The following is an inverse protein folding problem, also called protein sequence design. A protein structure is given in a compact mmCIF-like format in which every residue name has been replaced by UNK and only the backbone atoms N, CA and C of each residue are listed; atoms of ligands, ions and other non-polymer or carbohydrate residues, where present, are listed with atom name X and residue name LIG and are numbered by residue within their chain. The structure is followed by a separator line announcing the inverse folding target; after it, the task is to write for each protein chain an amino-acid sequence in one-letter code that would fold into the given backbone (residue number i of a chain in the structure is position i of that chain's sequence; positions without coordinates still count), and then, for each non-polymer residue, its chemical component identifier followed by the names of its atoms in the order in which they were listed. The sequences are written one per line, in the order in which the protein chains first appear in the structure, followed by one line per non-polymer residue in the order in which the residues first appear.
data_IF_674818496978
#
_entry.id   IF_674818496978
#
_cell.length_a   1.000
_cell.length_b   1.000
_cell.length_c   1.000
_cell.angle_alpha   90.00
_cell.angle_beta   90.00
_cell.angle_gamma   90.00
#
_symmetry.space_group_name_H-M   'P 1'
#
loop_
_entity.id
_entity.type
_entity.pdbx_description
1 polymer ?
#
# COMPACT_ATOMS: atom_id res chain seq x y z
N UNK A 1 -29.33 47.94 11.83
CA UNK A 1 -28.26 47.30 11.04
C UNK A 1 -27.75 46.58 11.65
N UNK A 2 -27.81 45.23 12.29
CA UNK A 2 -27.44 44.80 13.56
C UNK A 2 -26.23 43.14 12.87
N UNK A 3 -25.12 44.00 12.90
CA UNK A 3 -24.29 42.65 12.75
C UNK A 3 -24.02 41.46 13.39
N UNK A 4 -24.86 40.66 12.74
CA UNK A 4 -24.26 39.08 13.38
C UNK A 4 -22.93 38.39 12.83
N UNK A 5 -22.37 38.38 14.07
CA UNK A 5 -21.52 37.73 14.22
C UNK A 5 -21.76 36.43 15.12
N UNK A 6 -21.49 35.21 14.34
CA UNK A 6 -22.00 33.61 15.32
C UNK A 6 -21.24 32.76 14.67
N UNK A 7 -20.59 32.05 15.63
CA UNK A 7 -20.80 30.55 15.45
C UNK A 7 -19.02 30.21 14.73
N UNK A 8 -18.23 30.47 14.39
CA UNK A 8 -17.01 29.58 14.51
C UNK A 8 -16.03 29.31 15.57
N UNK A 9 -16.69 29.12 16.74
CA UNK A 9 -15.73 28.57 17.96
C UNK A 9 -16.35 27.45 18.53
N UNK A 10 -16.40 26.15 17.96
CA UNK A 10 -16.81 25.52 19.11
C UNK A 10 -16.35 23.91 17.98
N UNK A 11 -15.66 23.84 17.48
CA UNK A 11 -15.15 22.49 16.76
C UNK A 11 -13.77 21.76 17.49
N UNK A 12 -12.89 22.23 18.55
CA UNK A 12 -11.79 22.18 18.74
C UNK A 12 -12.00 21.79 20.30
N UNK A 13 -13.09 21.53 20.86
CA UNK A 13 -13.26 21.26 22.34
C UNK A 13 -13.93 19.81 22.75
N UNK A 14 -14.20 18.97 21.41
CA UNK A 14 -14.82 17.77 21.98
C UNK A 14 -13.64 16.23 21.59
N UNK A 15 -12.15 16.12 21.71
CA UNK A 15 -11.80 15.23 21.69
C UNK A 15 -11.37 14.63 23.31
N UNK A 16 -11.73 15.44 23.98
CA UNK A 16 -11.30 15.06 25.65
C UNK A 16 -12.76 14.84 26.15
N UNK A 17 -13.47 13.64 26.69
CA UNK A 17 -13.69 12.90 27.79
C UNK A 17 -14.89 11.79 27.11
N UNK A 18 -13.93 10.73 26.57
CA UNK A 18 -14.49 10.08 27.11
C UNK A 18 -14.14 9.41 28.89
N UNK A 19 -14.85 8.99 29.76
CA UNK A 19 -14.70 8.63 30.99
C UNK A 19 -14.92 7.07 30.76
N UNK A 20 -14.11 6.40 30.38
CA UNK A 20 -14.49 4.78 30.93
C UNK A 20 -14.36 4.66 32.35
N UNK A 21 -15.20 3.86 33.20
CA UNK A 21 -14.93 3.35 34.46
C UNK A 21 -13.45 2.57 34.47
N UNK A 22 -12.80 2.98 35.31
CA UNK A 22 -10.92 2.32 35.76
C UNK A 22 -11.58 0.90 36.23
N UNK A 23 -11.16 0.18 35.17
CA UNK A 23 -10.74 -1.06 36.07
C UNK A 23 -8.93 -0.64 35.60
N UNK A 24 -8.06 -0.99 36.85
CA UNK A 24 -6.43 -0.39 36.50
C UNK A 24 -6.11 -1.79 36.07
N UNK A 25 -6.27 -2.07 34.20
CA UNK A 25 -4.90 -2.77 33.59
C UNK A 25 -4.77 -1.10 33.00
N UNK A 26 -3.15 -0.75 32.87
CA UNK A 26 -2.59 -0.02 32.83
C UNK A 26 -2.82 0.34 31.16
N UNK A 27 -3.67 1.14 30.51
CA UNK A 27 -3.52 1.29 29.12
C UNK A 27 -2.75 2.00 28.62
N UNK A 28 -2.22 1.69 27.36
CA UNK A 28 -1.26 2.66 26.78
C UNK A 28 -1.44 2.94 25.58
N UNK A 29 -1.01 4.59 25.55
CA UNK A 29 -0.87 5.20 24.36
C UNK A 29 0.33 5.53 23.47
N UNK A 30 0.49 4.52 22.34
CA UNK A 30 1.81 4.87 21.70
C UNK A 30 1.66 5.83 20.63
N UNK A 31 2.69 6.69 20.32
CA UNK A 31 2.79 7.20 19.19
C UNK A 31 3.68 7.06 18.00
N UNK A 32 3.45 7.42 17.24
CA UNK A 32 4.30 7.17 15.80
C UNK A 32 4.52 8.26 14.78
N UNK A 33 5.65 8.83 14.11
CA UNK A 33 5.85 9.28 13.15
C UNK A 33 6.96 9.29 12.26
N UNK A 34 6.56 9.54 10.79
CA UNK A 34 7.62 9.45 9.86
C UNK A 34 7.23 10.43 8.63
N UNK A 35 7.88 10.79 8.46
CA UNK A 35 8.62 11.85 7.28
C UNK A 35 9.33 11.35 6.49
N UNK A 36 9.10 11.86 5.45
CA UNK A 36 9.51 11.99 4.11
C UNK A 36 10.41 13.05 2.91
N UNK A 37 11.05 13.27 3.15
CA UNK A 37 11.71 14.66 2.10
C UNK A 37 11.64 13.61 0.44
N UNK A 38 11.59 13.89 -0.85
CA UNK A 38 11.35 12.98 -2.06
C UNK A 38 11.89 14.75 -2.80
N UNK A 39 13.22 14.08 -3.79
CA UNK A 39 13.70 14.50 -5.07
C UNK A 39 12.99 13.43 -6.00
N UNK A 40 12.40 13.44 -6.93
CA UNK A 40 11.92 12.87 -7.93
C UNK A 40 12.37 13.58 -9.40
N UNK A 41 12.82 12.59 -9.92
CA UNK A 41 13.22 12.74 -11.50
C UNK A 41 12.35 11.76 -12.42
N UNK A 42 11.76 12.42 -13.42
CA UNK A 42 10.96 11.25 -14.43
C UNK A 42 11.02 11.61 -16.05
N UNK A 43 11.73 10.39 -16.50
CA UNK A 43 11.79 10.49 -17.86
C UNK A 43 11.09 9.56 -18.35
N UNK A 44 9.76 10.43 -19.14
CA UNK A 44 8.91 9.35 -19.86
C UNK A 44 8.81 9.76 -21.26
N UNK A 45 9.09 9.05 -22.49
CA UNK A 45 9.51 8.91 -24.33
C UNK A 45 7.91 9.23 -24.57
N UNK A 46 7.11 9.09 -23.85
CA UNK A 46 5.55 9.94 -24.50
C UNK A 46 5.68 11.37 -24.07
N UNK A 47 6.10 12.24 -23.83
CA UNK A 47 6.19 13.25 -23.15
C UNK A 47 7.28 14.27 -23.43
N UNK A 48 7.19 15.54 -24.02
CA UNK A 48 7.92 16.36 -24.56
C UNK A 48 9.08 16.49 -23.60
N UNK A 49 8.84 16.79 -22.22
CA UNK A 49 9.94 17.33 -21.33
C UNK A 49 9.46 16.19 -19.94
N UNK A 50 11.14 16.22 -19.41
CA UNK A 50 11.27 15.22 -18.40
C UNK A 50 10.76 16.15 -17.25
N UNK A 51 10.33 15.75 -16.17
CA UNK A 51 9.58 16.11 -14.89
C UNK A 51 10.16 15.82 -13.55
N UNK A 52 10.26 17.10 -13.23
CA UNK A 52 11.58 17.03 -11.91
C UNK A 52 10.86 17.81 -10.77
N UNK A 53 10.24 17.04 -9.33
CA UNK A 53 9.92 17.62 -8.21
C UNK A 53 10.51 16.89 -7.18
N UNK A 54 9.92 17.90 -5.88
CA UNK A 54 10.46 17.82 -4.84
C UNK A 54 8.69 17.97 -4.12
N UNK A 55 8.81 16.87 -3.20
CA UNK A 55 7.44 15.80 -2.36
C UNK A 55 7.81 15.85 -1.54
N UNK A 56 6.66 16.03 0.11
CA UNK A 56 7.02 15.51 1.00
C UNK A 56 5.84 14.69 1.31
N UNK A 57 6.10 13.63 2.68
CA UNK A 57 5.09 12.71 3.08
C UNK A 57 5.38 12.71 4.35
N UNK A 58 3.99 12.97 5.63
CA UNK A 58 4.08 13.46 6.50
C UNK A 58 3.21 12.45 7.32
N UNK A 59 3.52 11.70 8.38
CA UNK A 59 2.07 10.90 8.75
C UNK A 59 2.62 10.41 10.52
N UNK A 60 1.33 11.15 11.31
CA UNK A 60 1.41 10.79 12.45
C UNK A 60 0.19 10.32 13.11
N UNK A 61 0.75 8.58 13.89
CA UNK A 61 -0.17 7.82 14.49
C UNK A 61 0.04 7.81 15.47
N UNK A 62 -1.45 7.68 16.08
CA UNK A 62 -1.73 7.05 17.60
C UNK A 62 -2.21 5.97 17.59
N UNK A 63 -1.98 4.88 18.64
CA UNK A 63 -2.26 3.70 19.28
C UNK A 63 -3.05 3.65 20.47
N UNK A 64 -3.83 3.18 21.04
CA UNK A 64 -4.45 2.94 22.17
C UNK A 64 -4.49 1.52 22.54
N UNK A 65 -4.08 0.70 23.47
CA UNK A 65 -4.21 -0.10 23.66
C UNK A 65 -5.05 -0.62 24.79
N UNK A 66 -5.98 -1.10 25.58
CA UNK A 66 -6.82 -1.80 26.59
C UNK A 66 -5.42 -2.90 27.29
N UNK A 67 -4.34 -3.30 26.56
CA UNK A 67 -3.78 -4.52 27.23
C UNK A 67 -4.10 -5.54 27.58
N UNK A 68 -5.40 -5.97 26.81
CA UNK A 68 -6.39 -6.89 27.05
C UNK A 68 -6.31 -7.57 25.03
N UNK A 69 -7.30 -7.29 24.92
CA UNK A 69 -7.56 -7.75 23.50
C UNK A 69 -8.11 -6.16 22.18
N UNK A 70 -7.93 -5.47 23.08
CA UNK A 70 -8.63 -3.99 22.49
C UNK A 70 -7.18 -3.13 21.71
N UNK A 71 -7.03 -2.62 20.55
CA UNK A 71 -6.04 -1.90 19.66
C UNK A 71 -6.94 -0.63 19.08
N UNK A 72 -6.67 0.46 19.07
CA UNK A 72 -7.69 1.52 18.40
C UNK A 72 -6.78 2.34 18.21
N UNK A 73 -6.31 2.51 16.43
CA UNK A 73 -5.42 3.34 15.89
C UNK A 73 -6.12 4.39 14.88
N UNK A 74 -5.15 5.51 14.85
CA UNK A 74 -5.61 6.42 14.14
C UNK A 74 -4.65 7.16 13.54
N UNK A 75 -4.50 7.32 11.96
CA UNK A 75 -3.07 7.81 11.59
C UNK A 75 -3.78 8.87 10.42
N UNK A 76 -3.00 9.80 10.70
CA UNK A 76 -3.10 10.99 9.57
C UNK A 76 -2.33 11.24 8.76
N UNK A 77 -2.03 11.39 7.75
CA UNK A 77 -1.35 11.52 7.05
C UNK A 77 -1.31 13.11 5.65
N UNK A 78 -0.09 13.53 5.15
CA UNK A 78 -0.08 14.40 4.03
C UNK A 78 -0.86 13.57 2.88
N UNK A 79 -2.37 14.43 2.12
CA UNK A 79 -3.14 13.78 1.60
C UNK A 79 -2.89 14.85 0.12
N UNK A 80 -3.79 13.83 -0.46
CA UNK A 80 -4.12 14.04 -2.17
C UNK A 80 -5.49 13.46 -2.31
N UNK A 81 -6.33 13.69 -2.69
CA UNK A 81 -7.50 12.62 -3.21
C UNK A 81 -7.22 11.31 -3.79
N UNK A 82 -6.07 10.67 -3.70
CA UNK A 82 -5.57 9.89 -4.27
C UNK A 82 -5.03 8.09 -2.84
N UNK A 83 -5.85 7.71 -3.21
CA UNK A 83 -5.58 6.44 -1.96
C UNK A 83 -4.31 5.50 -2.19
N UNK A 84 -3.44 5.42 -3.43
CA UNK A 84 -1.93 4.97 -3.42
C UNK A 84 -0.79 5.37 -3.51
N UNK A 85 -1.04 7.03 -2.66
CA UNK A 85 0.20 7.91 -2.58
C UNK A 85 -0.47 9.44 -1.65
N UNK A 86 0.21 9.09 -0.52
CA UNK A 86 0.24 10.10 0.71
C UNK A 86 1.51 11.56 0.64
N UNK A 87 1.90 11.37 -0.86
CA UNK A 87 2.84 12.38 -1.04
C UNK A 87 2.31 13.88 -1.33
N UNK A 88 3.19 15.08 -1.15
CA UNK A 88 2.68 15.96 -1.15
C UNK A 88 3.50 16.99 -2.57
N UNK A 89 3.44 17.45 -3.16
CA UNK A 89 4.28 17.75 -4.77
C UNK A 89 4.86 19.36 -4.11
N UNK A 90 5.46 19.69 -3.77
CA UNK A 90 6.03 21.04 -3.51
C UNK A 90 6.26 21.85 -4.49
N UNK A 91 6.11 23.35 -4.51
CA UNK A 91 5.84 24.51 -5.37
C UNK A 91 4.62 25.62 -5.40
N UNK A 92 3.68 24.69 -5.27
CA UNK A 92 2.37 25.61 -4.83
C UNK A 92 2.34 26.49 -3.75
N UNK A 93 3.24 27.32 -3.70
CA UNK A 93 3.20 28.57 -2.54
C UNK A 93 2.33 28.89 -2.15
N UNK A 94 0.95 28.89 -2.94
CA UNK A 94 -0.43 30.06 -3.19
C UNK A 94 -1.11 28.78 -2.24
N UNK A 95 -0.89 27.79 -1.83
CA UNK A 95 -1.63 26.90 -1.36
C UNK A 95 -1.61 26.19 -0.29
N UNK A 96 -1.73 25.52 0.93
CA UNK A 96 -1.55 24.92 2.36
C UNK A 96 -2.18 23.29 1.44
N UNK A 97 -0.85 22.56 2.12
CA UNK A 97 -1.16 21.10 2.00
C UNK A 97 -1.78 20.27 3.00
N UNK A 98 -2.93 19.38 2.28
CA UNK A 98 -4.06 18.79 3.07
C UNK A 98 -3.82 18.01 3.71
N UNK A 99 -4.30 17.51 4.95
CA UNK A 99 -3.86 16.31 5.83
C UNK A 99 -5.56 15.83 5.90
N UNK A 100 -4.80 14.12 5.39
CA UNK A 100 -6.67 13.58 5.48
C UNK A 100 -6.17 12.15 6.60
N UNK A 101 -7.45 11.70 6.65
CA UNK A 101 -7.47 10.51 7.81
C UNK A 101 -6.88 9.35 6.43
N UNK A 102 -5.61 8.63 6.83
CA UNK A 102 -5.33 7.83 6.66
C UNK A 102 -5.61 5.93 7.36
N UNK A 103 -5.68 6.54 7.95
CA UNK A 103 -5.90 5.05 8.75
C UNK A 103 -6.72 5.40 9.95
N UNK A 104 -8.09 4.61 10.64
CA UNK A 104 -8.84 4.68 11.31
C UNK A 104 -9.74 3.83 11.62
N UNK A 105 -9.36 2.60 12.55
CA UNK A 105 -9.72 1.33 12.88
C UNK A 105 -9.32 1.18 14.31
N UNK A 106 -10.82 -0.40 14.45
CA UNK A 106 -10.08 -1.26 16.01
C UNK A 106 -9.70 -2.41 15.49
N UNK A 107 -9.00 -3.20 16.09
CA UNK A 107 -8.40 -4.30 16.09
C UNK A 107 -8.48 -5.07 17.25
N UNK A 108 -9.46 -6.31 17.55
CA UNK A 108 -9.75 -6.70 18.20
C UNK A 108 -9.21 -8.23 18.76
N UNK A 109 -8.77 -8.80 19.28
CA UNK A 109 -8.30 -9.86 19.69
C UNK A 109 -9.33 -11.32 19.79
N UNK A 110 -9.86 -11.74 18.87
CA UNK A 110 -10.77 -12.74 19.26
C UNK A 110 -10.60 -14.13 20.37
N UNK A 111 -9.35 -14.42 19.73
CA UNK A 111 -8.75 -15.56 20.60
C UNK A 111 -7.05 -15.17 20.25
N UNK A 112 -6.53 -16.10 21.16
CA UNK A 112 -4.81 -15.46 20.95
C UNK A 112 -4.31 -15.72 19.26
N UNK A 113 -5.21 -16.57 18.88
CA UNK A 113 -4.90 -17.10 17.36
C UNK A 113 -5.37 -16.20 16.63
N UNK A 114 -6.44 -15.91 16.45
CA UNK A 114 -7.26 -14.60 15.73
C UNK A 114 -7.61 -13.31 16.28
N UNK A 115 -8.06 -12.86 15.06
CA UNK A 115 -8.16 -10.97 15.40
C UNK A 115 -9.18 -10.66 14.43
N UNK A 116 -9.86 -9.73 14.28
CA UNK A 116 -10.85 -8.99 13.52
C UNK A 116 -10.47 -7.27 13.56
N UNK A 117 -10.56 -6.71 12.48
CA UNK A 117 -10.39 -5.39 12.38
C UNK A 117 -11.17 -5.04 11.54
N UNK A 118 -11.99 -3.86 11.64
CA UNK A 118 -12.74 -2.98 11.70
C UNK A 118 -12.37 -1.74 11.03
N UNK A 119 -12.82 -0.52 10.28
CA UNK A 119 -12.64 0.76 9.80
C UNK A 119 -11.85 0.47 8.53
N UNK A 120 -10.86 1.77 8.48
CA UNK A 120 -9.76 2.06 7.65
C UNK A 120 -8.48 1.54 7.85
N UNK A 121 -8.12 0.40 7.56
CA UNK A 121 -7.27 -0.48 8.21
C UNK A 121 -5.90 -0.19 7.61
N UNK A 122 -4.84 -1.00 8.01
CA UNK A 122 -3.73 -1.32 7.45
C UNK A 122 -4.08 -2.44 6.63
N UNK A 123 -3.42 -2.73 5.44
CA UNK A 123 -4.12 -4.11 4.28
C UNK A 123 -3.22 -5.71 5.00
N UNK A 124 -4.61 -6.00 5.10
CA UNK A 124 -4.16 -7.11 6.39
C UNK A 124 -3.44 -8.49 5.37
N UNK A 125 -3.46 -8.60 3.75
CA UNK A 125 -2.71 -9.01 2.91
C UNK A 125 -1.38 -9.67 3.17
N UNK A 126 -0.90 -10.39 2.98
CA UNK A 126 0.66 -10.87 2.99
C UNK A 126 0.90 -10.32 1.23
N UNK A 127 2.11 -9.60 1.52
CA UNK A 127 2.81 -9.23 0.87
C UNK A 127 4.34 -9.60 0.55
N UNK A 128 4.64 -10.42 -0.56
CA UNK A 128 6.41 -10.75 0.05
C UNK A 128 7.08 -9.52 -0.32
N UNK A 129 8.07 -9.53 0.50
CA UNK A 129 9.18 -8.18 0.27
C UNK A 129 8.36 -6.58 0.68
N UNK A 130 6.87 -6.79 0.67
CA UNK A 130 6.18 -5.94 0.85
C UNK A 130 5.59 -5.08 -0.59
N UNK A 131 5.12 -5.89 -2.05
CA UNK A 131 5.37 -6.32 -2.78
C UNK A 131 3.96 -5.45 -3.23
N UNK A 132 3.83 -4.46 -4.42
CA UNK A 132 3.00 -3.58 -4.68
C UNK A 132 2.15 -4.13 -6.10
N UNK A 133 2.64 -5.55 -6.29
CA UNK A 133 1.77 -5.73 -7.78
C UNK A 133 0.21 -6.08 -7.97
N UNK A 134 -0.34 -6.18 -6.13
CA UNK A 134 -1.87 -6.04 -6.19
C UNK A 134 -2.18 -4.48 -5.97
N UNK A 135 -1.34 -4.69 -4.25
CA UNK A 135 -1.89 -2.95 -3.87
C UNK A 135 -0.72 -2.37 -3.45
N UNK A 136 -0.88 -1.15 -3.57
CA UNK A 136 0.37 0.01 -3.35
C UNK A 136 0.58 -0.16 -1.89
N UNK A 137 2.11 0.41 -1.19
CA UNK A 137 1.59 0.48 -0.11
C UNK A 137 1.13 1.84 0.65
N UNK A 138 0.85 2.25 0.20
CA UNK A 138 -0.40 3.50 0.70
C UNK A 138 -1.33 3.33 0.85
N UNK A 139 -1.93 2.44 0.50
CA UNK A 139 -3.39 1.83 0.16
C UNK A 139 -3.91 0.84 1.33
N UNK A 140 -4.53 1.71 2.20
CA UNK A 140 -5.47 1.19 3.40
C UNK A 140 -6.72 0.71 3.53
N UNK A 141 -7.15 -0.16 3.35
CA UNK A 141 -8.37 -0.85 2.94
C UNK A 141 -9.41 -0.60 3.85
N UNK A 142 -10.91 0.05 3.51
CA UNK A 142 -12.11 0.23 4.70
C UNK A 142 -12.99 -0.75 3.98
N UNK A 143 -13.41 -1.43 5.61
CA UNK A 143 -14.28 -2.30 5.79
C UNK A 143 -14.05 -3.37 6.83
N UNK A 144 -13.48 -4.95 6.95
CA UNK A 144 -13.87 -5.96 8.15
C UNK A 144 -12.45 -6.74 7.26
N UNK A 145 -11.51 -6.76 8.19
CA UNK A 145 -10.99 -8.24 8.16
C UNK A 145 -10.93 -9.06 9.38
N UNK A 146 -10.56 -10.48 8.91
CA UNK A 146 -10.11 -11.41 9.83
C UNK A 146 -9.35 -11.92 9.92
N UNK A 147 -7.88 -11.92 10.79
CA UNK A 147 -6.78 -12.53 10.46
C UNK A 147 -6.58 -13.83 11.64
N UNK A 148 -5.89 -15.63 11.31
CA UNK A 148 -5.63 -16.42 11.92
C UNK A 148 -4.11 -16.21 12.20
N UNK A 149 -3.72 -16.86 12.82
CA UNK A 149 -2.40 -17.23 12.53
C UNK A 149 -1.90 -18.70 14.23
N UNK A 150 -1.92 -19.48 13.70
CA UNK A 150 -1.75 -20.74 14.91
C UNK A 150 -0.47 -21.89 13.61
N UNK A 151 0.06 -21.55 14.64
CA UNK A 151 1.39 -23.59 14.41
C UNK A 151 2.18 -23.00 13.20
N UNK A 152 1.97 -21.99 12.30
CA UNK A 152 3.09 -21.04 10.99
C UNK A 152 1.99 -20.88 9.77
N UNK A 153 0.62 -21.51 10.57
CA UNK A 153 -0.32 -21.11 9.46
C UNK A 153 -0.92 -20.09 9.65
N UNK A 154 -1.30 -19.25 8.60
CA UNK A 154 -2.30 -17.99 8.80
C UNK A 154 -3.00 -18.09 7.65
N UNK A 155 -4.22 -17.32 7.93
CA UNK A 155 -5.30 -16.43 7.17
C UNK A 155 -5.58 -15.60 7.45
N UNK A 156 -6.13 -14.87 5.84
CA UNK A 156 -6.37 -13.18 6.06
C UNK A 156 -8.11 -13.31 5.33
N UNK A 157 -9.23 -12.94 5.78
CA UNK A 157 -10.60 -12.75 5.01
C UNK A 157 -10.71 -10.84 5.15
N UNK A 158 -10.93 -10.32 4.37
CA UNK A 158 -11.11 -9.39 4.01
C UNK A 158 -12.60 -9.37 3.15
N UNK A 159 -13.71 -8.06 4.07
CA UNK A 159 -14.82 -7.67 3.24
C UNK A 159 -14.31 -5.48 3.31
N UNK A 160 -13.77 -5.53 1.88
CA UNK A 160 -13.38 -4.09 1.99
C UNK A 160 -14.78 -3.74 0.86
N UNK A 161 -15.03 -2.58 1.07
CA UNK A 161 -15.76 -1.39 0.48
C UNK A 161 -14.81 -0.70 -0.36
N UNK A 162 -15.07 -0.38 -1.59
CA UNK A 162 -13.86 0.45 -2.33
C UNK A 162 -14.83 1.60 -3.12
N UNK A 163 -16.24 1.24 -3.15
CA UNK A 163 -16.96 2.44 -3.60
C UNK A 163 -18.58 2.16 -2.81
N UNK A 164 -18.87 3.11 -2.50
CA UNK A 164 -20.44 3.39 -2.08
C UNK A 164 -21.62 3.92 -3.00
N UNK A 165 -21.14 4.13 -3.99
CA UNK A 165 -22.12 4.50 -5.03
C UNK A 165 -23.16 3.38 -5.18
N UNK A 166 -24.31 3.86 -4.47
CA UNK A 166 -25.90 3.22 -4.36
C UNK A 166 -25.87 1.73 -4.45
N UNK A 167 -26.95 1.31 -4.88
CA UNK A 167 -26.84 0.02 -5.68
C UNK A 167 -26.15 -1.01 -6.43
N UNK A 168 -25.00 -0.39 -6.40
CA UNK A 168 -23.98 -0.74 -7.34
C UNK A 168 -22.98 -0.49 -6.82
N UNK A 169 -22.76 -0.53 -5.57
CA UNK A 169 -21.35 -0.74 -4.43
C UNK A 169 -20.44 -1.55 -5.03
N UNK A 170 -18.82 -1.33 -5.45
CA UNK A 170 -18.19 -1.97 -5.46
C UNK A 170 -17.31 -2.51 -4.62
N UNK A 171 -17.35 -3.83 -4.35
CA UNK A 171 -16.84 -4.60 -2.92
C UNK A 171 -15.24 -5.19 -3.45
N UNK A 172 -15.04 -6.04 -2.29
CA UNK A 172 -13.87 -6.43 -2.74
C UNK A 172 -13.78 -7.15 -1.35
N UNK A 173 -14.07 -9.22 -1.94
CA UNK A 173 -13.72 -9.86 -1.03
C UNK A 173 -12.15 -10.76 -1.24
N UNK A 174 -11.05 -10.39 -0.28
CA UNK A 174 -10.09 -11.07 -0.67
C UNK A 174 -10.08 -12.45 0.59
N UNK A 175 -9.50 -13.69 0.40
CA UNK A 175 -9.10 -14.60 0.90
C UNK A 175 -7.99 -14.64 0.68
N UNK A 176 -7.17 -14.99 1.57
CA UNK A 176 -5.58 -15.76 1.68
C UNK A 176 -4.93 -16.94 2.85
N UNK A 177 -5.00 -17.61 1.88
CA UNK A 177 -4.36 -18.84 3.21
C UNK A 177 -2.49 -19.23 2.87
N UNK A 178 -1.88 -18.98 3.96
CA UNK A 178 -0.11 -19.47 3.63
C UNK A 178 0.42 -20.47 5.08
N UNK A 179 1.86 -20.33 5.02
CA UNK A 179 2.38 -21.27 6.00
C UNK A 179 3.55 -20.16 6.13
N UNK A 180 3.99 -19.98 7.21
CA UNK A 180 5.35 -19.50 7.45
C UNK A 180 6.11 -20.30 8.27
N UNK A 181 7.47 -20.55 7.91
CA UNK A 181 7.80 -21.95 8.60
C UNK A 181 9.62 -21.48 8.36
N UNK A 182 9.91 -21.94 9.52
CA UNK A 182 11.75 -21.57 10.37
C UNK A 182 12.09 -22.77 9.83
N UNK A 183 13.04 -23.25 8.76
CA UNK A 183 13.70 -24.65 8.30
C UNK A 183 15.06 -24.65 8.86
N UNK A 184 15.78 -23.75 9.21
CA UNK A 184 17.15 -24.04 10.11
C UNK A 184 17.26 -22.47 10.50
N UNK A 185 18.63 -22.28 11.64
CA UNK A 185 18.67 -21.02 12.37
C UNK A 185 18.06 -19.44 11.81
N UNK A 186 19.28 -19.91 10.18
CA UNK A 186 18.89 -18.56 9.15
C UNK A 186 17.92 -18.32 8.01
N UNK A 187 17.17 -20.05 7.73
CA UNK A 187 16.27 -20.03 6.94
C UNK A 187 15.45 -20.04 7.12
N UNK A 188 14.30 -18.87 6.47
CA UNK A 188 12.65 -19.21 6.68
C UNK A 188 11.89 -19.21 5.14
N UNK A 189 10.48 -19.66 5.53
CA UNK A 189 9.56 -19.17 4.44
C UNK A 189 8.38 -18.53 4.84
N UNK A 190 8.00 -17.64 3.81
CA UNK A 190 6.54 -17.73 3.76
C UNK A 190 5.72 -17.93 2.68
N UNK A 191 5.43 -18.35 2.47
CA UNK A 191 3.93 -18.80 0.97
C UNK A 191 2.52 -18.41 1.32
N UNK A 192 1.79 -18.14 0.46
CA UNK A 192 0.69 -17.68 0.51
C UNK A 192 -0.43 -18.29 -0.55
N UNK A 193 -1.30 -18.41 -0.88
CA UNK A 193 -2.43 -18.68 -2.20
C UNK A 193 -3.25 -17.12 -1.55
N UNK A 194 -3.95 -16.43 -2.57
CA UNK A 194 -4.71 -15.35 -2.31
C UNK A 194 -6.00 -15.76 -3.36
N UNK A 195 -7.50 -15.52 -3.26
CA UNK A 195 -8.07 -15.09 -4.12
C UNK A 195 -8.82 -13.85 -3.87
N UNK A 196 -9.14 -13.00 -4.49
CA UNK A 196 -9.56 -11.30 -4.42
C UNK A 196 -10.13 -11.53 -5.77
N UNK A 197 -11.65 -11.28 -5.38
CA UNK A 197 -12.91 -10.96 -6.18
C UNK A 197 -13.21 -9.72 -6.36
N UNK A 198 -13.32 -9.21 -7.23
CA UNK A 198 -13.71 -7.10 -6.87
C UNK A 198 -15.72 -7.34 -8.27
N UNK A 199 -16.26 -7.29 -7.46
CA UNK A 199 -17.51 -7.14 -7.87
C UNK A 199 -17.90 -5.87 -8.70
N UNK A 200 -18.42 -6.11 -9.83
CA UNK A 200 -19.31 -5.33 -10.47
C UNK A 200 -18.36 -4.06 -11.03
N UNK A 201 -16.72 -4.32 -11.87
CA UNK A 201 -16.23 -3.69 -12.26
C UNK A 201 -16.40 -3.00 -13.58
N UNK A 202 -16.56 -4.50 -14.49
CA UNK A 202 -16.98 -4.42 -15.77
C UNK A 202 -18.54 -3.41 -15.86
N UNK A 203 -18.59 -2.86 -16.88
CA UNK A 203 -19.37 -1.40 -17.47
C UNK A 203 -19.17 -0.60 -16.70
N UNK A 204 -18.81 -0.22 -15.45
CA UNK A 204 -18.25 1.22 -14.93
C UNK A 204 -18.01 1.75 -15.83
N UNK A 205 -18.14 3.32 -15.78
CA UNK A 205 -17.58 3.95 -16.13
C UNK A 205 -16.37 4.42 -15.00
N UNK A 206 -14.91 4.64 -15.49
CA UNK A 206 -13.82 5.26 -14.73
C UNK A 206 -14.09 6.32 -13.58
N UNK A 207 -14.80 7.25 -14.16
CA UNK A 207 -15.18 8.60 -13.85
C UNK A 207 -15.55 8.17 -11.87
N UNK A 208 -16.26 6.45 -11.93
CA UNK A 208 -17.07 6.18 -10.88
C UNK A 208 -16.40 5.54 -9.91
N UNK A 209 -15.27 5.26 -10.33
CA UNK A 209 -14.85 3.67 -9.38
C UNK A 209 -13.19 4.47 -9.50
N UNK A 210 -12.66 5.12 -10.07
CA UNK A 210 -11.03 6.24 -9.76
C UNK A 210 -10.92 7.60 -9.45
N UNK A 211 -9.90 7.30 -9.01
CA UNK A 211 -9.44 8.96 -8.84
C UNK A 211 -9.54 9.78 -9.90
N UNK A 212 -10.27 10.63 -10.13
CA UNK A 212 -10.01 11.74 -11.28
C UNK A 212 -10.30 10.70 -12.68
N UNK A 213 -11.05 9.97 -13.06
CA UNK A 213 -11.37 9.05 -13.66
C UNK A 213 -10.18 8.30 -14.72
N UNK A 214 -9.18 8.34 -13.94
CA UNK A 214 -8.13 7.78 -14.55
C UNK A 214 -7.95 6.20 -14.55
N UNK A 215 -7.97 6.23 -15.82
CA UNK A 215 -8.03 4.38 -16.20
C UNK A 215 -6.53 3.18 -15.82
N UNK A 216 -5.43 4.03 -15.00
CA UNK A 216 -3.81 3.20 -14.68
C UNK A 216 -3.41 2.48 -15.89
N UNK A 217 -3.88 2.29 -16.99
CA UNK A 217 -3.99 1.27 -17.82
C UNK A 217 -4.84 -0.04 -18.07
N UNK A 218 -5.90 -0.16 -17.05
CA UNK A 218 -6.84 -0.92 -17.32
C UNK A 218 -7.52 -1.29 -18.81
N UNK A 219 -8.28 -1.69 -20.05
CA UNK A 219 -9.15 -1.30 -20.44
C UNK A 219 -10.62 -1.04 -20.79
N UNK A 220 -10.78 -0.34 -21.23
CA UNK A 220 -12.00 0.18 -21.46
C UNK A 220 -12.58 0.43 -22.85
N UNK A 221 -13.81 0.88 -22.85
CA UNK A 221 -14.73 0.95 -23.95
C UNK A 221 -14.54 2.50 -25.09
N UNK A 222 -15.04 2.68 -25.47
CA UNK A 222 -14.94 4.29 -26.19
C UNK A 222 -15.55 5.13 -25.30
N UNK A 223 -16.21 4.90 -24.30
CA UNK A 223 -16.44 5.86 -23.48
C UNK A 223 -16.26 5.70 -21.77
N UNK A 224 -15.09 5.15 -22.10
CA UNK A 224 -14.67 4.93 -20.83
C UNK A 224 -14.96 3.76 -19.72
N UNK A 225 -15.63 3.15 -20.30
CA UNK A 225 -16.29 1.86 -19.58
C UNK A 225 -15.71 0.79 -18.99
N UNK A 226 -15.12 0.18 -18.16
CA UNK A 226 -14.49 -0.69 -17.53
C UNK A 226 -14.76 -2.28 -18.96
N UNK A 227 -13.91 -2.79 -19.51
CA UNK A 227 -14.25 -4.66 -20.42
C UNK A 227 -14.41 -5.08 -19.57
N UNK A 228 -13.63 -5.42 -18.50
CA UNK A 228 -13.47 -6.72 -17.81
C UNK A 228 -13.88 -6.38 -16.61
N UNK A 229 -14.04 -7.26 -15.47
CA UNK A 229 -13.92 -8.05 -14.03
C UNK A 229 -12.85 -8.40 -13.53
N UNK A 230 -12.71 -8.36 -12.27
CA UNK A 230 -11.32 -9.33 -12.00
C UNK A 230 -11.46 -9.95 -10.82
N UNK A 231 -11.25 -11.23 -10.84
CA UNK A 231 -11.16 -12.53 -10.04
C UNK A 231 -10.28 -12.65 -9.95
N UNK A 232 -8.47 -12.42 -9.02
CA UNK A 232 -7.57 -12.55 -9.36
C UNK A 232 -7.01 -13.67 -8.18
N UNK A 233 -6.82 -14.42 -8.66
CA UNK A 233 -5.72 -15.77 -7.92
C UNK A 233 -4.31 -15.12 -7.67
N UNK A 234 -3.83 -15.49 -6.59
CA UNK A 234 -1.93 -14.49 -6.59
C UNK A 234 -1.47 -15.76 -5.35
N UNK A 235 -0.51 -15.95 -5.79
CA UNK A 235 0.63 -16.93 -5.65
C UNK A 235 2.32 -15.87 -4.97
N UNK A 236 1.92 -16.06 -3.49
CA UNK A 236 3.33 -15.47 -3.04
C UNK A 236 4.36 -16.08 -2.40
N UNK A 237 5.38 -16.03 -2.12
CA UNK A 237 6.59 -16.41 -1.57
C UNK A 237 7.32 -15.51 -1.42
N UNK A 238 8.18 -15.46 0.24
CA UNK A 238 9.20 -15.07 0.30
C UNK A 238 10.33 -16.20 1.12
N UNK A 239 11.93 -16.14 0.92
CA UNK A 239 12.59 -16.80 1.84
C UNK A 239 13.51 -15.80 1.93
N UNK A 240 13.63 -15.97 3.67
CA UNK A 240 15.08 -15.74 3.87
C UNK A 240 15.54 -16.44 3.93
N UNK A 241 17.03 -16.34 4.26
CA UNK A 241 18.57 -17.14 4.24
C UNK A 241 19.84 -16.28 4.02
N UNK A 242 20.96 -16.83 4.27
CA UNK A 242 21.89 -15.88 4.35
C UNK A 242 23.11 -16.58 3.05
N UNK A 243 23.61 -15.49 2.48
CA UNK A 243 24.72 -16.23 1.25
C UNK A 243 26.28 -15.70 1.70
N UNK A 244 26.90 -16.36 1.09
CA UNK A 244 28.30 -15.90 0.53
C UNK A 244 29.25 -16.58 2.19
N UNK A 245 30.44 -16.12 2.44
CA UNK A 245 31.51 -16.76 3.57
C UNK A 245 30.93 -16.24 5.07
N UNK A 246 30.33 -14.45 4.02
CA UNK A 246 30.01 -13.22 5.87
C UNK A 246 28.65 -13.64 5.96
N UNK A 247 27.94 -14.73 5.71
CA UNK A 247 27.00 -15.23 6.13
C UNK A 247 25.84 -14.27 6.00
N UNK A 248 25.86 -12.77 4.24
CA UNK A 248 25.07 -12.10 4.44
C UNK A 248 23.37 -12.00 4.10
N UNK A 249 22.48 -11.76 5.32
CA UNK A 249 21.32 -11.87 5.14
C UNK A 249 20.44 -11.65 3.89
N UNK A 250 19.97 -12.58 2.88
CA UNK A 250 19.15 -12.04 1.44
C UNK A 250 17.61 -12.03 1.68
N UNK A 251 16.57 -12.00 1.34
CA UNK A 251 15.37 -12.30 1.27
C UNK A 251 15.14 -12.55 -0.65
N UNK A 252 14.64 -13.34 -1.62
CA UNK A 252 13.99 -13.76 -2.11
C UNK A 252 12.48 -13.66 -2.17
N UNK A 253 11.79 -12.93 -2.99
CA UNK A 253 10.65 -13.54 -3.46
C UNK A 253 10.08 -13.27 -4.91
N UNK A 254 8.88 -13.84 -4.53
CA UNK A 254 8.06 -13.66 -5.78
C UNK A 254 6.33 -13.74 -5.44
N UNK A 255 5.63 -13.13 -6.50
CA UNK A 255 4.77 -12.60 -6.42
C UNK A 255 3.92 -12.53 -7.61
N UNK A 256 2.70 -13.16 -7.86
CA UNK A 256 2.09 -13.82 -9.44
C UNK A 256 0.77 -13.82 -9.24
N UNK A 257 -0.05 -13.07 -10.11
CA UNK A 257 -1.47 -12.50 -10.20
C UNK A 257 -1.68 -13.26 -11.45
N UNK A 258 -2.82 -13.96 -11.77
CA UNK A 258 -3.73 -13.76 -12.45
C UNK A 258 -5.57 -13.26 -12.63
N UNK A 259 -5.64 -12.86 -13.59
CA UNK A 259 -7.15 -12.54 -13.44
C UNK A 259 -8.00 -13.70 -14.28
N UNK A 260 -8.86 -14.04 -13.75
CA UNK A 260 -9.75 -15.23 -14.23
C UNK A 260 -10.57 -14.88 -14.86
N UNK A 261 -11.26 -13.37 -15.01
CA UNK A 261 -12.29 -12.35 -15.89
C UNK A 261 -11.62 -11.84 -17.08
N UNK A 262 -10.80 -12.10 -17.42
CA UNK A 262 -10.25 -11.66 -18.55
C UNK A 262 -9.60 -12.89 -19.87
N UNK A 263 -9.88 -12.86 -20.97
CA UNK A 263 -8.84 -13.91 -21.64
C UNK A 263 -7.68 -13.71 -22.21
N UNK A 264 -6.95 -12.32 -22.08
CA UNK A 264 -5.44 -12.38 -22.49
C UNK A 264 -5.17 -10.90 -21.79
N UNK A 265 -3.77 -10.99 -22.00
CA UNK A 265 -3.11 -10.02 -21.03
C UNK A 265 -3.91 -10.00 -19.73
N UNK A 266 -3.48 -11.29 -18.71
CA UNK A 266 -4.63 -11.08 -17.50
C UNK A 266 -3.45 -11.20 -16.70
N UNK A 267 -2.35 -11.48 -16.82
CA UNK A 267 -1.04 -12.20 -15.94
C UNK A 267 -0.14 -10.83 -15.83
N UNK A 268 0.07 -10.79 -14.36
CA UNK A 268 1.46 -10.26 -13.37
C UNK A 268 1.96 -10.78 -12.44
N UNK A 269 3.65 -10.36 -12.86
CA UNK A 269 4.43 -11.30 -11.33
C UNK A 269 5.45 -10.02 -11.16
N UNK A 270 6.17 -10.38 -10.10
CA UNK A 270 7.33 -9.94 -9.88
C UNK A 270 8.00 -10.83 -8.91
N UNK A 271 9.27 -10.35 -9.14
CA UNK A 271 10.32 -11.76 -8.78
C UNK A 271 11.94 -10.77 -8.40
N UNK A 272 12.48 -10.85 -6.77
CA UNK A 272 13.47 -10.32 -6.66
C UNK A 272 14.25 -10.67 -5.43
N UNK A 273 14.85 -9.92 -5.21
CA UNK A 273 15.84 -9.77 -4.14
C UNK A 273 16.46 -9.13 -3.03
N UNK A 274 16.13 -8.88 -1.54
CA UNK A 274 16.88 -7.65 -1.36
C UNK A 274 18.01 -8.60 -0.04
N UNK A 275 18.96 -7.92 -0.60
CA UNK A 275 20.18 -7.96 0.10
C UNK A 275 20.57 -7.12 1.25
N UNK A 276 20.97 -7.32 2.41
CA UNK A 276 21.71 -7.02 3.58
C UNK A 276 22.91 -7.20 3.58
N UNK A 277 23.35 -6.01 3.31
CA UNK A 277 25.59 -5.66 3.29
C UNK A 277 25.83 -5.45 4.25
N UNK A 278 25.61 -5.13 5.51
CA UNK A 278 26.23 -4.65 6.49
C UNK A 278 24.18 -3.94 7.73
N UNK A 279 24.60 -3.28 8.38
CA UNK A 279 23.70 -2.50 9.20
C UNK A 279 23.32 -1.12 8.40
N UNK A 280 24.17 -0.56 8.07
CA UNK A 280 24.14 0.86 7.39
C UNK A 280 23.42 0.24 5.69
N UNK A 281 24.25 -0.37 4.86
CA UNK A 281 23.70 -0.56 3.61
C UNK A 281 22.80 -2.03 3.73
N UNK A 282 21.46 -1.60 2.36
CA UNK A 282 20.69 -3.08 1.75
C UNK A 282 20.31 -2.66 0.33
N UNK A 283 20.48 -3.44 -0.50
CA UNK A 283 19.96 -3.30 -1.46
C UNK A 283 18.63 -4.46 -2.30
N UNK A 284 18.07 -3.35 -2.99
CA UNK A 284 16.42 -4.41 -3.29
C UNK A 284 16.60 -4.12 -4.73
N UNK A 285 16.20 -5.40 -5.60
CA UNK A 285 16.10 -5.42 -6.66
C UNK A 285 15.30 -6.25 -7.11
N UNK A 286 14.20 -6.08 -7.94
CA UNK A 286 13.18 -7.24 -8.88
C UNK A 286 12.56 -6.76 -10.20
N UNK A 287 12.07 -7.42 -10.90
CA UNK A 287 11.97 -7.48 -12.35
C UNK A 287 10.64 -7.55 -12.00
N UNK A 288 9.33 -6.96 -12.39
CA UNK A 288 8.03 -6.90 -12.62
C UNK A 288 7.19 -6.66 -14.09
N UNK A 289 6.40 -7.80 -14.77
CA UNK A 289 5.48 -7.32 -16.03
C UNK A 289 4.23 -7.56 -15.10
N UNK A 290 3.43 -6.69 -15.99
CA UNK A 290 1.96 -6.17 -15.13
C UNK A 290 1.49 -5.87 -16.45
N UNK A 291 0.41 -7.07 -16.97
CA UNK A 291 -0.35 -7.17 -18.12
C UNK A 291 -1.60 -6.35 -17.88
N UNK A 292 -2.40 -5.48 -19.07
CA UNK A 292 -3.16 -4.65 -18.91
C UNK A 292 -4.73 -5.34 -18.07
N UNK A 293 -5.04 -6.57 -18.16
CA UNK A 293 -6.03 -7.17 -17.40
C UNK A 293 -6.08 -7.83 -16.23
N UNK A 294 -4.61 -7.58 -16.09
CA UNK A 294 -4.08 -9.04 -14.54
C UNK A 294 -4.69 -8.64 -13.56
N UNK A 295 -4.86 -7.16 -13.02
CA UNK A 295 -5.24 -6.92 -11.55
C UNK A 295 -6.34 -5.23 -12.13
N UNK A 296 -6.71 -5.18 -10.71
CA UNK A 296 -7.58 -3.69 -10.87
C UNK A 296 -6.68 -2.81 -10.64
N UNK A 297 -6.43 -2.09 -11.61
CA UNK A 297 -4.66 -0.94 -11.59
C UNK A 297 -4.95 0.18 -10.98
N UNK A 298 -6.00 0.55 -10.25
CA UNK A 298 -6.30 1.85 -9.57
C UNK A 298 -5.73 1.49 -8.03
N UNK A 299 -5.73 0.47 -7.76
CA UNK A 299 -4.84 -0.38 -6.14
C UNK A 299 -3.46 -0.65 -6.20
N UNK A 300 -3.37 -0.37 -7.21
CA UNK A 300 -1.47 -1.11 -7.37
C UNK A 300 -0.34 0.12 -7.42
N UNK A 301 0.86 -0.21 -7.29
CA UNK A 301 1.79 0.51 -7.41
C UNK A 301 1.73 1.85 -7.96
N UNK A 302 1.75 3.01 -7.09
CA UNK A 302 1.76 4.43 -8.28
C UNK A 302 2.77 5.44 -9.05
N UNK A 303 3.98 4.16 -8.79
CA UNK A 303 5.20 4.59 -9.18
C UNK A 303 5.99 3.77 -10.00
N UNK A 304 6.03 3.07 -10.39
CA UNK A 304 6.11 2.04 -11.33
C UNK A 304 5.83 2.44 -12.63
N UNK A 305 6.83 2.74 -13.80
CA UNK A 305 5.58 2.80 -14.72
C UNK A 305 4.87 4.02 -15.49
N UNK A 306 4.77 5.11 -13.98
CA UNK A 306 3.92 5.75 -14.12
C UNK A 306 2.84 5.74 -13.41
N UNK A 307 2.59 4.25 -13.07
CA UNK A 307 1.60 3.84 -11.78
C UNK A 307 0.29 2.87 -12.70
N UNK A 308 0.02 1.59 -12.12
CA UNK A 308 -0.86 0.74 -12.66
C UNK A 308 -0.30 -0.53 -13.11
N UNK A 309 -0.94 -0.84 -14.40
CA UNK A 309 -0.62 -2.04 -15.12
C UNK A 309 -0.45 -1.32 -16.37
N UNK A 310 0.01 -2.72 -17.57
CA UNK A 310 0.38 -2.27 -18.48
C UNK A 310 1.76 -2.08 -18.84
N UNK A 311 2.48 -2.54 -18.56
CA UNK A 311 3.88 -2.29 -17.99
C UNK A 311 4.69 -3.14 -17.71
N UNK A 312 6.18 -3.08 -17.68
CA UNK A 312 7.37 -4.10 -17.43
C UNK A 312 8.95 -3.27 -17.10
N UNK A 313 9.31 -4.21 -16.28
CA UNK A 313 11.21 -3.83 -16.25
C UNK A 313 11.26 -3.81 -14.68
N UNK A 314 12.66 -2.80 -14.40
CA UNK A 314 13.24 -3.02 -13.34
C UNK A 314 12.83 -1.59 -12.37
N UNK A 315 13.42 -2.45 -11.09
CA UNK A 315 13.92 -1.63 -10.13
C UNK A 315 15.04 -1.79 -9.28
N UNK A 316 15.90 -0.43 -9.10
CA UNK A 316 16.64 -1.30 -8.14
C UNK A 316 16.67 0.07 -6.72
N UNK A 317 16.71 -0.60 -5.35
CA UNK A 317 16.50 0.10 -4.71
C UNK A 317 18.15 -0.24 -3.67
N UNK A 318 18.90 1.15 -2.94
CA UNK A 318 19.69 1.18 -2.68
C UNK A 318 19.54 2.25 -1.15
N UNK A 319 19.74 1.85 -0.26
CA UNK A 319 19.29 2.19 1.16
C UNK A 319 20.57 2.05 2.01
N UNK A 320 20.78 3.78 2.54
CA UNK A 320 21.54 3.64 3.82
C UNK A 320 20.87 4.07 4.92
N UNK A 321 21.07 3.53 6.06
CA UNK A 321 20.51 3.50 7.14
C UNK A 321 22.14 5.01 8.15
N UNK A 322 21.53 5.91 8.59
CA UNK A 322 22.54 7.06 9.19
C UNK A 322 22.39 6.58 10.73
N UNK A 323 21.62 5.86 11.04
CA UNK A 323 21.05 5.51 12.61
C UNK A 323 19.50 4.70 12.37
N UNK A 324 18.88 4.36 13.01
CA UNK A 324 17.78 3.90 13.36
C UNK A 324 16.37 3.85 13.08
N UNK A 325 16.83 5.79 12.95
CA UNK A 325 15.75 6.72 12.70
C UNK A 325 15.66 7.32 11.34
N UNK A 326 16.70 7.36 10.88
CA UNK A 326 17.70 8.21 9.91
C UNK A 326 18.24 7.62 8.59
N UNK A 327 17.54 7.57 7.19
CA UNK A 327 17.73 6.92 6.25
C UNK A 327 18.05 7.72 5.16
N UNK A 328 18.76 7.58 4.20
CA UNK A 328 18.67 7.86 2.57
C UNK A 328 18.30 6.73 1.59
N UNK A 329 17.73 7.22 0.68
CA UNK A 329 17.39 5.79 -0.59
C UNK A 329 17.49 6.32 -1.50
N UNK A 330 17.51 6.07 -2.53
CA UNK A 330 17.89 6.03 -3.87
C UNK A 330 17.09 4.93 -4.60
N UNK A 331 16.25 5.03 -5.25
CA UNK A 331 15.24 4.28 -6.03
C UNK A 331 15.40 4.56 -7.32
N UNK A 332 15.89 3.58 -8.22
CA UNK A 332 16.07 3.14 -9.77
C UNK A 332 14.70 2.75 -10.33
N UNK A 333 14.34 3.36 -11.65
CA UNK A 333 13.02 2.41 -12.20
C UNK A 333 13.69 2.51 -13.78
N UNK A 334 13.46 1.32 -14.71
CA UNK A 334 14.09 1.48 -15.82
C UNK A 334 12.85 0.52 -16.58
N UNK A 335 11.87 1.09 -16.68
CA UNK A 335 10.20 0.70 -17.24
C UNK A 335 10.00 0.94 -19.07
N UNK A 336 9.28 0.08 -19.18
CA UNK A 336 8.41 0.02 -20.31
C UNK A 336 7.12 -0.02 -20.49
N UNK A 337 6.92 1.09 -21.04
CA UNK A 337 4.80 0.88 -20.97
C UNK A 337 4.32 0.08 -22.25
N UNK A 338 3.01 0.21 -22.38
CA UNK A 338 2.75 -0.68 -23.65
C UNK A 338 3.34 0.59 -25.21
N UNK A 339 3.12 -0.14 -25.96
CA UNK A 339 3.93 0.13 -27.35
C UNK A 339 5.27 0.73 -27.53
N UNK A 340 6.21 -0.27 -26.43
CA UNK A 340 7.73 0.09 -26.25
C UNK A 340 8.08 1.52 -25.29
N UNK A 341 6.97 2.21 -25.21
CA UNK A 341 7.76 3.57 -24.72
C UNK A 341 8.55 3.60 -23.53
N UNK A 342 9.62 3.81 -23.46
CA UNK A 342 10.53 4.28 -22.30
C UNK A 342 10.26 4.82 -21.17
N UNK A 343 10.28 4.28 -20.25
CA UNK A 343 9.75 5.24 -18.40
C UNK A 343 11.11 5.26 -17.75
N UNK A 344 12.14 6.08 -17.63
CA UNK A 344 13.09 6.16 -16.20
C UNK A 344 12.67 7.22 -15.37
N UNK A 345 12.60 6.62 -14.08
CA UNK A 345 11.96 7.30 -13.13
C UNK A 345 13.38 7.30 -11.63
N UNK A 346 13.49 7.90 -10.93
CA UNK A 346 14.99 7.97 -9.81
C UNK A 346 13.92 8.79 -8.89
N UNK A 347 14.14 8.30 -7.29
CA UNK A 347 14.21 8.52 -6.25
C UNK A 347 15.20 8.74 -5.53
N UNK A 348 15.12 10.29 -4.66
CA UNK A 348 16.46 10.12 -3.43
C UNK A 348 15.57 10.89 -2.25
N UNK A 349 15.10 9.98 -1.50
CA UNK A 349 14.48 9.72 -0.01
C UNK A 349 15.01 9.99 0.79
N UNK A 350 15.12 11.04 1.41
CA UNK A 350 15.24 11.51 2.71
C UNK A 350 14.37 11.05 3.94
N UNK A 351 14.55 9.83 4.75
CA UNK A 351 13.37 9.39 5.57
C UNK A 351 13.80 9.70 6.94
N UNK A 352 12.86 9.81 7.56
CA UNK A 352 13.01 9.77 9.41
C UNK A 352 11.31 9.18 10.07
N UNK A 353 12.06 8.22 11.08
CA UNK A 353 11.25 7.71 11.60
C UNK A 353 11.01 7.21 13.37
N UNK A 354 9.94 7.40 13.79
CA UNK A 354 9.89 7.74 15.52
C UNK A 354 9.43 6.41 16.03
#
# INVERSE_FOLDING_TARGET
MIYKIGSNLFFVSIICFFIFPQSLSASEVTTSYDFRFRYEYTDDSSKSSKRRRNRIRSRLGFQYSDNERLKIKIRLATAEENTTSANQTLGTGFTLSDIGMDQAYIDYELTASSSVSLGKMSNPFFKPNKSQLLFDGDYNPEGIAIGHKKAGFFGNIGLIKFDEGGPKAVNIIGLQAGLNKKVSADTSYKIAVAQYNFDDIKGRPASDITWNGKLFGNPVDANNYYLNNYNVTNLSAEMKTTIGSDLLPITYFVDFAKNSKADENDTAFLIGAKLTLNDLWKVTYFYKDAEANAVFAALVDSDFGGGGVGHKGHQLNLSYNFSKKLSVELTWFDNQKKMNIDYKKMFIDFKYKL
#
